data_IF_700980122394
#
_entry.id   IF_700980122394
#
_cell.length_a   1.000
_cell.length_b   1.000
_cell.length_c   1.000
_cell.angle_alpha   90.00
_cell.angle_beta   90.00
_cell.angle_gamma   90.00
#
_symmetry.space_group_name_H-M   'P 1'
#
loop_
_entity.id
_entity.type
_entity.pdbx_description
1 polymer ?
#
# COMPACT_ATOMS: atom_id res chain seq x y z
N UNK A 1 2.37 4.06 19.80
CA UNK A 1 1.72 4.47 18.41
C UNK A 1 1.11 6.09 18.61
N UNK A 2 1.85 6.81 17.89
CA UNK A 2 1.82 8.22 18.13
C UNK A 2 0.65 8.47 16.92
N UNK A 3 -0.14 9.56 16.81
CA UNK A 3 -0.82 10.28 16.73
C UNK A 3 -1.01 11.87 15.59
N UNK A 4 -1.07 11.76 15.01
CA UNK A 4 -1.29 13.48 14.14
C UNK A 4 -2.72 13.95 13.71
N UNK A 5 -3.05 14.74 14.64
CA UNK A 5 -4.65 15.18 13.84
C UNK A 5 -4.49 16.36 13.30
N UNK A 6 -5.00 16.46 12.26
CA UNK A 6 -5.00 17.99 11.26
C UNK A 6 -6.54 18.41 11.27
N UNK A 7 -6.61 19.81 10.87
CA UNK A 7 -7.80 20.39 11.31
C UNK A 7 -8.80 20.46 12.27
N UNK A 8 -9.90 21.28 12.03
CA UNK A 8 -10.82 21.33 13.50
C UNK A 8 -11.84 20.21 13.01
N UNK A 9 -12.14 19.32 14.27
CA UNK A 9 -13.71 18.23 14.18
C UNK A 9 -13.18 17.04 14.09
N UNK A 10 -14.10 16.12 13.69
CA UNK A 10 -13.83 14.67 14.00
C UNK A 10 -13.06 14.08 12.73
N UNK A 11 -11.98 13.20 12.45
CA UNK A 11 -11.65 12.72 11.32
C UNK A 11 -12.88 12.16 10.90
N UNK A 12 -12.91 12.12 9.20
CA UNK A 12 -13.35 10.88 8.90
C UNK A 12 -12.50 10.25 7.97
N UNK A 13 -11.30 10.46 7.76
CA UNK A 13 -10.28 9.99 7.20
C UNK A 13 -8.64 9.81 8.19
N UNK A 14 -8.40 8.39 7.86
CA UNK A 14 -7.09 8.13 8.61
C UNK A 14 -5.97 7.93 7.75
N UNK A 15 -5.10 8.11 7.72
CA UNK A 15 -3.52 7.51 7.04
C UNK A 15 -3.12 6.46 8.38
N UNK A 16 -2.22 5.18 8.25
CA UNK A 16 -1.50 4.33 8.70
C UNK A 16 -0.23 4.22 8.04
N UNK A 17 0.90 4.18 8.95
CA UNK A 17 2.17 3.40 8.15
C UNK A 17 2.62 2.59 9.61
N UNK A 18 3.56 2.29 9.44
CA UNK A 18 4.16 1.19 9.97
C UNK A 18 3.61 0.43 10.68
N UNK A 19 2.47 -0.65 10.43
CA UNK A 19 2.05 -1.65 10.90
C UNK A 19 3.20 -2.82 11.25
N UNK A 20 3.97 -2.78 10.43
CA UNK A 20 5.19 -3.60 10.48
C UNK A 20 6.30 -2.53 10.72
N UNK A 21 7.53 -3.10 11.64
CA UNK A 21 8.07 -2.39 12.13
C UNK A 21 9.51 -1.96 10.90
N UNK A 22 9.61 -3.18 10.24
CA UNK A 22 10.88 -2.96 9.33
C UNK A 22 10.43 -2.53 7.96
N UNK A 23 9.11 -1.80 7.93
CA UNK A 23 8.66 -1.29 6.91
C UNK A 23 8.58 0.39 6.96
N UNK A 24 9.62 1.11 7.01
CA UNK A 24 9.62 2.39 7.76
C UNK A 24 8.57 3.69 6.74
N UNK A 25 8.40 3.15 5.77
CA UNK A 25 8.16 4.50 4.50
C UNK A 25 7.00 5.01 4.80
N UNK A 26 6.14 4.19 5.44
CA UNK A 26 5.17 4.75 6.13
C UNK A 26 5.26 6.28 6.57
N UNK A 27 6.02 5.22 7.97
CA UNK A 27 6.45 6.85 9.40
C UNK A 27 7.16 7.98 8.39
N UNK A 28 8.02 7.77 7.58
CA UNK A 28 9.22 8.89 7.09
C UNK A 28 7.83 9.56 6.30
N UNK A 29 7.23 8.71 5.83
CA UNK A 29 6.05 9.91 4.76
C UNK A 29 5.41 10.29 5.27
N UNK A 30 4.43 10.28 6.86
CA UNK A 30 3.82 10.76 7.63
C UNK A 30 4.53 12.22 8.02
N UNK A 31 5.72 11.69 8.42
CA UNK A 31 6.82 12.37 9.21
C UNK A 31 6.70 13.68 8.25
N UNK A 32 7.04 13.35 7.26
CA UNK A 32 7.41 14.25 6.18
C UNK A 32 6.39 15.18 5.80
N UNK A 33 5.06 14.79 5.38
CA UNK A 33 4.05 15.56 5.46
C UNK A 33 3.58 16.43 6.61
N UNK A 34 3.60 15.55 7.42
CA UNK A 34 2.80 16.44 8.84
C UNK A 34 4.06 17.95 9.17
N UNK A 35 5.35 17.88 8.85
CA UNK A 35 6.32 18.33 8.91
C UNK A 35 6.13 19.99 8.01
N UNK A 36 5.88 19.15 6.87
CA UNK A 36 5.20 20.30 5.56
C UNK A 36 4.08 21.50 6.15
N UNK A 37 3.58 21.30 7.40
CA UNK A 37 2.28 21.96 8.20
C UNK A 37 1.33 22.05 6.87
N UNK A 38 0.65 21.33 6.55
CA UNK A 38 -0.59 21.41 5.42
C UNK A 38 -1.86 22.04 5.67
N UNK A 39 -2.45 22.94 4.57
CA UNK A 39 -3.67 23.57 5.05
C UNK A 39 -4.79 22.28 4.31
N UNK A 40 -5.31 21.69 5.83
CA UNK A 40 -5.87 20.53 5.15
C UNK A 40 -7.49 21.27 5.19
N UNK A 41 -8.51 21.01 3.82
CA UNK A 41 -9.79 21.38 4.32
C UNK A 41 -10.97 20.48 5.18
N UNK A 42 -10.34 19.43 5.16
CA UNK A 42 -11.14 18.59 6.11
C UNK A 42 -10.33 17.85 7.06
N UNK A 43 -11.06 17.66 8.62
CA UNK A 43 -9.98 16.64 9.51
C UNK A 43 -9.76 15.33 9.20
N UNK A 44 -8.20 15.10 9.43
CA UNK A 44 -7.57 13.89 9.22
C UNK A 44 -6.77 13.08 10.26
N UNK A 45 -6.34 12.53 10.43
CA UNK A 45 -5.52 11.81 12.12
C UNK A 45 -4.37 10.72 10.41
N UNK A 46 -3.52 10.76 11.19
CA UNK A 46 -2.15 10.61 10.24
C UNK A 46 -1.39 9.74 11.60
N UNK A 47 -1.12 8.15 11.45
CA UNK A 47 -1.27 7.48 12.31
C UNK A 47 0.36 6.77 12.55
N UNK A 48 1.28 7.01 12.96
CA UNK A 48 2.63 5.80 12.81
C UNK A 48 2.37 4.42 13.87
N UNK A 49 1.96 3.37 13.61
CA UNK A 49 1.44 2.56 13.92
C UNK A 49 2.24 2.21 15.30
N UNK A 50 3.18 0.46 14.67
CA UNK A 50 3.93 0.29 15.59
C UNK A 50 5.50 0.95 15.88
N UNK A 51 5.63 1.98 16.45
CA UNK A 51 6.60 2.86 16.73
C UNK A 51 8.02 2.04 17.58
N UNK A 52 7.48 0.78 18.39
CA UNK A 52 8.66 0.10 19.33
C UNK A 52 9.49 -1.10 18.31
N UNK A 53 8.31 -1.23 17.50
CA UNK A 53 9.38 -2.09 16.57
C UNK A 53 9.50 -1.58 15.36
N UNK A 54 9.29 -0.66 14.71
CA UNK A 54 9.54 0.55 14.09
C UNK A 54 11.32 0.62 14.43
N UNK A 55 11.75 1.11 16.37
CA UNK A 55 12.65 1.70 16.60
C UNK A 55 13.42 0.34 16.93
N UNK A 56 13.34 -1.26 16.81
CA UNK A 56 14.01 -2.40 16.73
C UNK A 56 13.96 -3.26 15.61
N UNK A 57 14.28 -2.01 14.14
CA UNK A 57 14.29 -2.29 12.99
C UNK A 57 13.28 -4.04 12.20
N UNK A 58 12.28 -4.04 13.27
CA UNK A 58 11.79 -5.53 13.37
C UNK A 58 10.45 -5.65 12.81
N UNK A 59 10.19 -6.71 12.47
CA UNK A 59 8.71 -6.33 11.67
C UNK A 59 7.63 -6.50 12.69
N UNK A 60 7.98 -7.38 13.85
CA UNK A 60 6.72 -6.91 15.16
C UNK A 60 7.95 -7.72 16.59
N UNK A 61 7.36 -7.39 17.77
CA UNK A 61 7.72 -7.71 18.95
C UNK A 61 7.56 -9.16 19.58
N UNK A 62 5.87 -9.04 19.62
CA UNK A 62 5.46 -10.20 20.45
C UNK A 62 4.58 -10.59 19.19
N UNK A 63 3.60 -10.55 18.66
CA UNK A 63 2.80 -10.83 17.20
C UNK A 63 2.94 -10.12 16.07
N UNK A 64 2.61 -10.55 14.88
CA UNK A 64 2.37 -9.75 13.87
C UNK A 64 1.06 -8.99 14.09
N UNK A 65 1.31 -7.11 14.03
CA UNK A 65 0.51 -6.66 14.00
C UNK A 65 -1.05 -7.37 13.29
N UNK A 66 -0.28 -7.29 11.76
CA UNK A 66 -1.39 -7.22 10.71
C UNK A 66 -2.01 -8.82 10.86
N UNK A 67 -1.84 -9.62 12.05
CA UNK A 67 -2.78 -10.91 12.33
C UNK A 67 -3.47 -10.54 13.31
N UNK A 68 -3.48 -9.33 14.34
CA UNK A 68 -3.50 -9.70 15.78
C UNK A 68 -5.51 -8.58 15.46
N UNK A 69 -5.59 -8.08 14.79
CA UNK A 69 -7.18 -7.73 14.65
C UNK A 69 -8.39 -8.46 15.02
N UNK A 70 -9.27 -7.88 15.97
CA UNK A 70 -9.57 -7.07 16.34
C UNK A 70 -8.83 -6.52 17.66
N UNK A 71 -8.10 -7.30 18.53
CA UNK A 71 -7.00 -6.87 19.40
C UNK A 71 -7.49 -7.19 20.55
N UNK A 72 -7.03 -7.26 21.62
CA UNK A 72 -7.20 -7.25 22.98
C UNK A 72 -6.68 -6.01 23.93
N UNK A 73 -7.45 -5.54 24.68
CA UNK A 73 -6.73 -4.48 25.75
C UNK A 73 -5.84 -5.05 26.67
N UNK A 74 -6.46 -6.24 26.70
CA UNK A 74 -5.58 -6.61 28.24
C UNK A 74 -4.75 -8.24 27.87
N UNK A 75 -4.53 -8.25 26.61
CA UNK A 75 -3.45 -9.22 26.35
C UNK A 75 -1.87 -8.47 26.88
N UNK A 76 -1.29 -9.88 26.77
CA UNK A 76 0.12 -9.95 27.03
C UNK A 76 0.96 -9.12 26.30
N UNK A 77 0.54 -9.42 25.08
CA UNK A 77 1.47 -9.46 23.67
C UNK A 77 1.07 -7.67 23.69
N UNK A 78 2.03 -7.06 23.25
CA UNK A 78 2.60 -5.46 22.48
C UNK A 78 1.72 -5.82 21.36
N UNK A 79 1.72 -5.98 20.78
CA UNK A 79 0.73 -6.21 18.99
C UNK A 79 -1.01 -6.34 19.18
N UNK A 80 -1.23 -7.24 20.22
CA UNK A 80 -2.57 -7.32 20.49
C UNK A 80 -3.19 -6.22 21.15
N UNK A 81 -2.57 -5.61 22.25
CA UNK A 81 -3.27 -4.16 22.90
C UNK A 81 -3.06 -3.40 21.82
N UNK A 82 -1.93 -3.12 20.91
CA UNK A 82 -1.94 -2.10 19.72
C UNK A 82 -3.10 -2.13 18.51
N UNK A 83 -3.32 -3.31 18.11
CA UNK A 83 -4.57 -3.80 17.28
C UNK A 83 -5.45 -3.22 17.69
N UNK A 84 -6.11 -3.40 19.30
CA UNK A 84 -7.06 -3.19 19.93
C UNK A 84 -7.34 -1.55 19.26
N UNK A 85 -6.11 -1.07 20.11
CA UNK A 85 -5.99 0.52 20.22
C UNK A 85 -6.66 1.55 18.87
N UNK A 86 -5.95 0.94 18.06
CA UNK A 86 -5.35 1.21 16.26
C UNK A 86 -7.09 0.94 15.65
N UNK A 87 -7.42 0.03 16.01
CA UNK A 87 -8.82 -0.34 15.63
C UNK A 87 -9.98 0.53 15.89
N UNK A 88 -9.61 0.76 16.95
CA UNK A 88 -10.31 2.02 17.77
C UNK A 88 -10.25 3.24 17.26
N UNK A 89 -8.94 3.75 16.93
CA UNK A 89 -8.58 4.96 16.04
C UNK A 89 -9.06 4.58 14.51
N UNK A 90 -9.27 3.90 13.77
CA UNK A 90 -9.56 3.80 12.83
C UNK A 90 -11.10 3.78 12.44
N UNK A 91 -11.37 3.27 13.54
CA UNK A 91 -12.91 3.46 13.54
C UNK A 91 -14.07 4.28 13.21
N UNK A 92 -14.74 3.99 12.00
CA UNK A 92 -15.67 5.30 11.32
C UNK A 92 -15.03 5.95 10.23
N UNK A 93 -13.43 6.05 10.15
CA UNK A 93 -12.68 6.12 8.70
C UNK A 93 -12.50 5.64 7.92
N UNK A 94 -12.48 6.43 6.41
CA UNK A 94 -11.80 5.77 5.30
C UNK A 94 -10.31 5.87 5.72
N UNK A 95 -9.88 4.41 6.02
CA UNK A 95 -8.33 4.23 6.19
C UNK A 95 -7.29 3.87 5.09
N UNK A 96 -6.05 4.72 4.69
CA UNK A 96 -5.47 4.24 4.26
C UNK A 96 -3.80 3.94 4.76
N UNK A 97 -3.71 2.56 4.63
CA UNK A 97 -2.49 1.50 5.36
C UNK A 97 -1.37 1.37 4.16
N UNK A 98 -0.49 1.73 4.65
CA UNK A 98 1.06 1.89 3.80
C UNK A 98 2.29 0.92 4.27
N UNK A 99 2.49 -0.27 3.39
CA UNK A 99 3.34 -0.95 3.66
C UNK A 99 4.28 -1.21 2.13
N UNK A 100 5.25 -2.12 2.85
CA UNK A 100 6.27 -2.11 1.52
C UNK A 100 6.77 -3.69 1.50
N UNK A 101 7.03 -4.12 0.28
CA UNK A 101 7.18 -5.31 0.34
C UNK A 101 8.48 -6.04 -0.33
N UNK A 102 8.91 -7.28 -0.67
CA UNK A 102 10.24 -7.89 -0.95
C UNK A 102 9.91 -8.05 -2.61
N UNK A 103 8.80 -8.09 -2.92
CA UNK A 103 8.24 -8.67 -4.28
C UNK A 103 8.87 -7.66 -5.59
N UNK A 104 7.99 -6.30 -4.97
CA UNK A 104 7.68 -5.76 -6.52
C UNK A 104 7.82 -4.10 -6.48
N UNK A 105 8.82 -4.07 -7.19
CA UNK A 105 9.59 -2.45 -6.73
C UNK A 105 8.40 -1.33 -7.25
N UNK A 106 7.56 -1.12 -7.94
CA UNK A 106 6.11 0.00 -8.34
C UNK A 106 4.99 -0.22 -7.40
N UNK A 107 4.82 0.45 -6.78
CA UNK A 107 3.55 0.37 -6.05
C UNK A 107 1.94 0.35 -6.34
N UNK A 108 1.27 -0.29 -5.52
CA UNK A 108 -0.14 -1.30 -5.92
C UNK A 108 -1.07 -1.30 -4.64
N UNK A 109 -1.78 -1.17 -5.05
CA UNK A 109 -3.26 -0.86 -4.49
C UNK A 109 -3.82 -2.16 -3.56
N UNK A 110 -4.31 -2.63 -2.50
CA UNK A 110 -4.52 -3.97 -2.00
C UNK A 110 -5.77 -3.42 -1.39
N UNK A 111 -7.16 -4.39 -1.79
CA UNK A 111 -8.63 -4.13 -1.41
C UNK A 111 -9.09 -5.45 -0.75
N UNK A 112 -9.71 -5.46 -0.10
CA UNK A 112 -10.70 -6.46 0.01
C UNK A 112 -11.85 -7.30 -0.86
N UNK A 113 -12.34 -5.80 -1.57
CA UNK A 113 -13.09 -5.79 -2.32
C UNK A 113 -13.35 -4.80 -3.11
N UNK A 114 -13.60 -4.80 -4.60
CA UNK A 114 -13.84 -3.19 -5.08
C UNK A 114 -15.06 -3.13 -4.86
N UNK A 115 -15.34 -2.16 -3.94
CA UNK A 115 -16.38 -1.53 -3.66
C UNK A 115 -16.49 -0.09 -4.27
N UNK A 116 -17.98 0.93 -3.81
CA UNK A 116 -18.11 1.96 -4.13
C UNK A 116 -16.83 3.12 -4.05
N UNK A 117 -16.62 2.89 -2.81
CA UNK A 117 -15.25 3.79 -2.14
C UNK A 117 -13.96 3.74 -2.68
N UNK A 118 -13.90 2.51 -3.08
CA UNK A 118 -12.78 1.88 -3.29
C UNK A 118 -12.34 2.31 -5.39
N UNK A 119 -13.49 2.28 -5.54
CA UNK A 119 -13.66 2.66 -7.20
C UNK A 119 -13.96 4.19 -7.42
N UNK A 120 -14.37 4.92 -6.31
CA UNK A 120 -13.88 6.54 -6.37
C UNK A 120 -12.12 6.82 -5.96
N UNK A 121 -11.63 5.95 -5.25
CA UNK A 121 -10.42 6.58 -4.62
C UNK A 121 -9.53 5.68 -6.02
N UNK A 122 -9.31 4.55 -6.26
CA UNK A 122 -8.32 4.15 -6.50
C UNK A 122 -7.50 4.43 -7.96
N UNK A 123 -8.45 4.80 -9.16
CA UNK A 123 -8.27 5.35 -10.33
C UNK A 123 -7.51 6.99 -9.90
N UNK A 124 -7.63 7.66 -8.57
CA UNK A 124 -6.90 8.39 -8.53
C UNK A 124 -5.32 8.73 -7.72
N UNK A 125 -5.08 7.13 -7.34
CA UNK A 125 -3.94 7.14 -6.42
C UNK A 125 -2.75 6.79 -7.78
N UNK A 126 -1.39 7.48 -7.75
CA UNK A 126 -0.40 6.63 -8.68
C UNK A 126 0.34 5.27 -8.21
N UNK A 127 -0.82 4.35 -9.14
CA UNK A 127 -0.86 2.74 -9.25
C UNK A 127 -0.95 2.45 -10.69
N UNK A 128 -0.71 1.88 -10.96
CA UNK A 128 -1.25 1.30 -12.58
C UNK A 128 -2.21 -0.26 -11.68
N UNK A 129 -1.72 -0.84 -10.46
CA UNK A 129 -2.87 -1.97 -10.32
C UNK A 129 -2.94 -2.16 -8.66
N UNK A 130 -4.30 -2.79 -8.70
CA UNK A 130 -4.99 -3.27 -8.02
C UNK A 130 -5.15 -4.81 -7.71
N UNK A 131 -5.03 -5.27 -6.60
CA UNK A 131 -5.26 -6.42 -5.76
C UNK A 131 -6.68 -6.57 -4.86
N UNK A 132 -7.78 -7.66 -5.53
CA UNK A 132 -8.61 -8.02 -4.29
C UNK A 132 -7.82 -9.12 -3.30
N UNK A 133 -8.03 -9.07 -2.30
CA UNK A 133 -7.81 -10.13 -1.17
C UNK A 133 -8.75 -11.18 -1.18
N UNK A 134 -9.72 -11.08 -1.67
CA UNK A 134 -11.25 -11.81 -1.28
C UNK A 134 -11.04 -12.39 0.19
N UNK A 135 -10.75 -13.81 0.21
CA UNK A 135 -10.85 -14.24 1.72
C UNK A 135 -9.28 -14.42 2.47
N UNK A 136 -8.32 -13.87 1.94
CA UNK A 136 -7.42 -13.76 2.14
C UNK A 136 -6.94 -12.50 3.42
N UNK A 137 -7.77 -12.08 3.66
CA UNK A 137 -7.84 -10.91 4.70
C UNK A 137 -7.80 -11.40 6.31
N UNK A 138 -8.10 -12.64 6.49
CA UNK A 138 -8.48 -12.91 7.92
C UNK A 138 -7.49 -12.62 8.98
N UNK A 139 -8.18 -11.17 9.89
CA UNK A 139 -7.19 -10.89 11.02
C UNK A 139 -6.03 -9.49 10.92
N UNK A 140 -6.38 -8.70 9.59
CA UNK A 140 -5.36 -8.02 8.88
C UNK A 140 -6.71 -6.38 9.25
N UNK A 141 -5.58 -5.51 9.17
CA UNK A 141 -6.51 -4.26 9.41
C UNK A 141 -7.41 -3.95 8.01
N UNK A 142 -7.06 -4.88 6.88
CA UNK A 142 -8.00 -4.71 5.80
C UNK A 142 -9.64 -5.07 5.81
N UNK A 143 -9.79 -5.55 7.08
CA UNK A 143 -11.13 -6.30 7.35
C UNK A 143 -12.13 -5.05 7.88
N UNK A 144 -11.23 -4.06 7.92
CA UNK A 144 -12.24 -2.82 8.58
C UNK A 144 -12.84 -2.29 7.37
N UNK A 145 -14.04 -1.84 7.65
CA UNK A 145 -14.84 -1.14 6.80
C UNK A 145 -14.28 0.33 5.92
N UNK A 146 -13.85 0.32 4.40
CA UNK A 146 -13.32 1.31 3.99
C UNK A 146 -12.05 1.33 4.04
N UNK A 147 -11.32 0.16 4.04
CA UNK A 147 -9.81 0.38 4.23
C UNK A 147 -9.20 0.44 2.81
N UNK A 148 -8.11 0.92 2.29
CA UNK A 148 -7.26 0.93 0.96
C UNK A 148 -5.80 1.02 1.67
N UNK A 149 -5.36 -0.48 1.35
CA UNK A 149 -3.74 -0.76 1.47
C UNK A 149 -3.07 -0.35 0.53
N UNK A 150 -2.19 -0.09 0.53
CA UNK A 150 -0.60 -0.03 -0.59
C UNK A 150 0.29 -0.58 -0.39
N UNK A 151 1.34 -1.17 -1.26
CA UNK A 151 2.65 -1.52 -1.72
C UNK A 151 3.17 -0.47 -1.71
N UNK A 152 3.92 0.25 -1.17
CA UNK A 152 4.51 1.30 -1.74
C UNK A 152 6.12 1.43 -2.82
N UNK A 153 6.38 0.27 -2.61
CA UNK A 153 7.74 -0.69 -3.37
C UNK A 153 8.47 -1.36 -2.48
N UNK A 154 9.90 -1.61 -2.88
CA UNK A 154 10.66 -2.41 -2.16
C UNK A 154 11.13 -1.95 -0.35
N UNK A 155 11.00 -2.57 0.05
CA UNK A 155 11.26 -2.09 1.73
C UNK A 155 12.75 -1.76 1.57
N UNK A 156 12.72 -1.07 3.10
CA UNK A 156 13.91 0.20 3.08
C UNK A 156 14.57 0.70 2.14
N UNK A 157 14.00 1.01 0.64
CA UNK A 157 14.19 1.74 -0.07
C UNK A 157 13.84 3.12 0.40
N UNK A 158 14.26 4.55 -0.24
CA UNK A 158 13.89 5.64 -0.31
C UNK A 158 13.15 5.66 -1.09
N UNK A 159 13.56 5.26 -2.12
CA UNK A 159 12.18 4.88 -3.27
C UNK A 159 10.51 4.85 -2.86
N UNK A 160 10.52 3.86 -1.99
CA UNK A 160 9.42 3.50 -1.39
C UNK A 160 8.61 4.75 -0.18
N UNK A 161 9.86 5.44 0.59
CA UNK A 161 9.56 6.67 1.24
C UNK A 161 9.04 7.14 0.25
N UNK A 162 9.37 7.95 -0.58
CA UNK A 162 9.12 8.83 -1.72
C UNK A 162 7.36 8.59 -2.41
N UNK A 163 7.46 6.97 -2.94
CA UNK A 163 5.98 6.48 -3.15
C UNK A 163 5.32 6.94 -2.53
N UNK A 164 5.30 6.34 -0.58
CA UNK A 164 4.31 6.72 0.21
C UNK A 164 4.04 8.46 0.24
N UNK A 165 4.78 9.03 0.04
CA UNK A 165 4.65 10.33 0.58
C UNK A 165 3.68 10.99 -0.45
N UNK A 166 3.85 10.64 -2.06
CA UNK A 166 2.53 10.60 -3.14
C UNK A 166 1.32 10.17 -2.71
N UNK A 167 1.66 9.39 -1.97
CA UNK A 167 0.54 8.30 -2.27
C UNK A 167 -0.59 8.79 -1.17
N UNK A 168 -0.10 9.13 0.02
CA UNK A 168 -0.58 9.63 0.79
C UNK A 168 -1.02 11.21 0.43
N UNK A 169 -0.25 11.76 -0.55
CA UNK A 169 -0.83 13.41 -1.04
C UNK A 169 -2.32 12.59 -1.51
N UNK A 170 -2.23 12.36 -2.63
CA UNK A 170 -2.92 11.22 -3.90
C UNK A 170 -4.22 11.09 -3.09
N UNK A 171 -4.27 10.27 -2.35
CA UNK A 171 -5.38 9.85 -1.58
C UNK A 171 -6.20 10.73 -0.07
N UNK A 172 -5.17 11.35 0.40
CA UNK A 172 -5.35 12.74 0.36
C UNK A 172 -6.34 14.28 -0.25
N UNK A 173 -6.08 13.87 -1.39
CA UNK A 173 -6.58 14.30 -2.46
C UNK A 173 -8.16 13.66 -2.78
N UNK A 174 -7.75 12.82 -3.08
CA UNK A 174 -8.96 11.87 -3.29
C UNK A 174 -10.22 12.27 -2.31
N UNK A 175 -10.17 12.70 -1.63
CA UNK A 175 -10.80 12.21 -0.08
C UNK A 175 -11.38 13.70 0.39
N UNK A 176 -10.90 14.53 -0.67
CA UNK A 176 -10.86 16.46 -0.20
C UNK A 176 -10.48 16.85 1.13
N UNK A 177 -9.23 15.80 1.78
CA UNK A 177 -8.57 15.82 3.30
C UNK A 177 -7.86 17.64 2.22
N UNK A 178 -7.05 17.06 0.99
CA UNK A 178 -6.38 17.96 0.54
C UNK A 178 -7.38 18.52 -1.03
N UNK A 179 -6.98 20.07 -0.72
CA UNK A 179 -7.19 20.56 -2.45
C UNK A 179 -6.82 19.68 -3.32
N UNK A 180 -7.86 19.88 -4.44
CA UNK A 180 -7.72 19.49 -5.67
C UNK A 180 -6.40 20.28 -6.28
N UNK A 181 -5.61 19.85 -7.08
CA UNK A 181 -4.36 20.57 -7.57
C UNK A 181 -5.04 21.91 -8.54
N UNK A 182 -4.38 22.93 -8.94
CA UNK A 182 -5.40 23.77 -9.56
C UNK A 182 -4.93 23.34 -10.49
N UNK A 183 -5.79 23.09 -11.61
CA UNK A 183 -6.20 23.01 -13.17
C UNK A 183 -5.16 24.32 -13.94
N UNK A 184 -4.00 23.83 -14.41
CA UNK A 184 -3.61 25.24 -14.80
C UNK A 184 -4.05 25.30 -15.96
N UNK A 185 -5.29 26.35 -16.24
CA UNK A 185 -6.22 26.88 -17.27
C UNK A 185 -5.10 27.28 -18.48
N UNK A 186 -5.03 26.38 -19.43
CA UNK A 186 -4.42 26.50 -20.66
C UNK A 186 -4.61 27.74 -21.01
N UNK A 187 -3.03 28.38 -20.51
CA UNK A 187 -3.17 30.33 -20.72
C UNK A 187 -2.63 30.59 -22.16
N UNK A 188 -3.53 30.51 -22.79
CA UNK A 188 -3.29 31.21 -24.85
C UNK A 188 -2.10 31.64 -24.73
N UNK A 189 -1.28 31.57 -25.65
CA UNK A 189 0.04 32.35 -26.68
C UNK A 189 0.96 33.06 -25.91
N UNK A 190 2.09 32.80 -25.74
CA UNK A 190 3.09 33.08 -26.78
C UNK A 190 4.36 32.61 -27.30
N UNK A 191 4.81 32.74 -28.69
CA UNK A 191 5.71 31.52 -28.80
C UNK A 191 7.24 31.76 -28.29
N UNK A 192 7.54 31.12 -27.24
CA UNK A 192 9.50 31.15 -26.55
C UNK A 192 9.35 29.37 -26.94
N UNK A 193 10.76 29.41 -27.09
CA UNK A 193 10.98 27.96 -27.02
C UNK A 193 11.21 27.46 -26.14
N UNK A 194 11.08 25.82 -25.32
CA UNK A 194 10.88 25.62 -24.31
C UNK A 194 12.56 25.32 -23.53
N UNK A 195 12.95 25.67 -22.90
CA UNK A 195 14.31 25.97 -21.79
C UNK A 195 14.16 24.42 -21.14
N UNK A 196 14.81 23.70 -21.13
CA UNK A 196 14.83 22.33 -20.61
C UNK A 196 15.50 22.25 -19.29
N UNK A 197 14.84 22.82 -18.28
CA UNK A 197 14.69 22.78 -16.58
C UNK A 197 13.41 22.83 -16.23
N UNK A 198 12.44 21.85 -16.51
CA UNK A 198 11.31 21.72 -16.03
C UNK A 198 11.25 21.46 -14.54
N UNK A 199 11.25 22.89 -13.56
CA UNK A 199 11.43 22.17 -12.11
C UNK A 199 10.34 21.32 -11.78
N UNK A 200 10.28 20.15 -11.50
CA UNK A 200 9.15 19.04 -10.86
C UNK A 200 8.14 20.27 -10.08
N UNK A 201 7.14 20.82 -10.34
CA UNK A 201 6.32 21.03 -8.61
C UNK A 201 5.31 20.27 -8.04
N UNK A 202 4.64 20.59 -7.20
CA UNK A 202 4.24 19.26 -6.55
C UNK A 202 2.89 19.58 -7.02
N UNK A 203 2.44 20.13 -7.45
CA UNK A 203 1.33 20.07 -8.80
C UNK A 203 1.48 19.10 -10.07
N UNK A 204 2.63 19.36 -10.62
CA UNK A 204 2.78 18.54 -11.73
C UNK A 204 2.99 16.92 -11.49
N UNK A 205 3.17 16.63 -10.11
CA UNK A 205 3.49 15.14 -9.67
C UNK A 205 1.86 14.94 -9.42
N UNK A 206 1.11 15.27 -8.97
CA UNK A 206 0.21 14.96 -8.72
C UNK A 206 -0.66 15.08 -9.87
N UNK A 207 -0.32 15.88 -10.75
CA UNK A 207 -1.05 15.42 -12.33
C UNK A 207 -0.20 14.73 -13.25
N UNK A 208 0.83 14.38 -13.13
CA UNK A 208 1.59 13.43 -13.83
C UNK A 208 0.88 12.02 -13.14
N UNK A 209 0.33 11.77 -11.39
CA UNK A 209 -0.52 10.96 -11.24
C UNK A 209 -1.98 10.60 -11.52
N UNK A 210 -2.30 11.63 -11.87
CA UNK A 210 -3.78 11.72 -13.05
C UNK A 210 -3.48 11.49 -14.37
N UNK A 211 -3.21 10.13 -14.46
CA UNK A 211 -2.67 10.27 -16.08
C UNK A 211 -4.38 10.36 -17.32
N UNK A 212 -4.42 10.95 -18.39
CA UNK A 212 -5.35 11.20 -18.92
C UNK A 212 -5.79 9.87 -19.94
N UNK A 213 -5.68 9.10 -19.36
CA UNK A 213 -6.07 7.71 -20.12
C UNK A 213 -5.63 6.50 -19.45
N UNK A 214 -5.12 6.29 -18.21
CA UNK A 214 -4.88 5.59 -17.25
C UNK A 214 -6.51 4.27 -16.68
N UNK A 215 -5.60 3.26 -17.40
CA UNK A 215 -7.05 2.14 -16.86
C UNK A 215 -6.24 0.90 -15.79
N UNK A 216 -6.75 1.48 -14.27
CA UNK A 216 -5.98 0.45 -13.43
C UNK A 216 -6.41 -1.04 -13.67
N UNK A 217 -5.32 -1.83 -13.86
CA UNK A 217 -5.08 -3.06 -13.91
C UNK A 217 -5.65 -3.56 -12.52
N UNK A 218 -7.34 -4.69 -12.43
CA UNK A 218 -7.73 -5.37 -11.03
C UNK A 218 -7.25 -6.76 -11.47
N UNK A 219 -6.39 -7.19 -10.28
CA UNK A 219 -6.18 -8.55 -10.25
C UNK A 219 -7.00 -8.83 -8.79
N UNK A 220 -7.03 -10.72 -9.12
CA UNK A 220 -7.60 -11.10 -7.54
C UNK A 220 -6.93 -12.25 -7.22
N UNK A 221 -6.90 -12.24 -6.03
CA UNK A 221 -6.25 -13.71 -5.31
C UNK A 221 -6.85 -14.95 -5.36
N UNK A 222 -6.24 -15.92 -5.59
CA UNK A 222 -6.81 -17.22 -5.63
C UNK A 222 -6.31 -17.79 -5.00
N UNK A 223 -4.73 -18.20 -4.56
CA UNK A 223 -4.39 -19.55 -4.36
C UNK A 223 -3.06 -19.07 -3.67
N UNK A 224 -2.75 -19.59 -2.06
CA UNK A 224 -1.28 -18.97 -1.63
C UNK A 224 -0.53 -20.13 -2.01
N UNK A 225 0.79 -19.71 -3.07
CA UNK A 225 1.98 -20.30 -3.49
C UNK A 225 2.82 -21.13 -2.23
N UNK A 226 2.74 -22.68 -2.09
CA UNK A 226 3.17 -23.00 -0.70
C UNK A 226 5.08 -22.89 -0.66
N UNK A 227 5.94 -22.65 0.20
CA UNK A 227 7.04 -21.90 0.41
C UNK A 227 7.95 -23.02 1.67
N UNK A 228 8.00 -24.52 1.15
CA UNK A 228 8.39 -25.58 2.18
C UNK A 228 9.96 -25.09 2.58
N UNK A 229 10.03 -25.65 4.23
CA UNK A 229 11.69 -24.90 4.64
C UNK A 229 12.60 -25.35 3.72
N UNK A 230 13.42 -24.83 3.09
CA UNK A 230 14.63 -24.52 2.29
C UNK A 230 15.82 -23.86 2.81
N UNK A 231 17.07 -24.26 2.29
CA UNK A 231 18.46 -23.43 2.39
C UNK A 231 18.41 -22.19 1.71
N UNK A 232 18.04 -22.40 0.61
CA UNK A 232 17.97 -21.46 -0.46
C UNK A 232 16.63 -21.39 -1.34
N UNK A 233 16.03 -20.13 -1.80
CA UNK A 233 14.85 -19.90 -2.36
C UNK A 233 15.27 -18.97 -3.69
N UNK A 234 14.87 -19.21 -4.54
CA UNK A 234 14.93 -18.59 -5.91
C UNK A 234 13.54 -18.06 -6.37
N UNK A 235 13.18 -17.47 -7.16
CA UNK A 235 11.91 -16.69 -7.48
C UNK A 235 12.45 -16.44 -9.33
N UNK A 236 11.47 -17.35 -9.83
CA UNK A 236 11.75 -16.86 -11.49
C UNK A 236 10.55 -16.22 -12.48
N UNK A 237 9.43 -15.93 -11.66
CA UNK A 237 8.35 -15.08 -12.62
C UNK A 237 8.65 -13.74 -11.87
N UNK A 238 7.85 -12.67 -12.81
CA UNK A 238 7.44 -11.40 -12.07
C UNK A 238 6.48 -11.36 -11.90
N UNK A 239 5.91 -10.77 -10.77
CA UNK A 239 4.64 -10.16 -10.60
C UNK A 239 3.93 -9.55 -11.69
N UNK A 240 2.54 -9.65 -11.57
CA UNK A 240 1.70 -9.17 -12.17
C UNK A 240 1.78 -9.51 -13.63
N UNK A 241 2.56 -9.99 -14.45
CA UNK A 241 2.78 -10.94 -15.64
C UNK A 241 2.28 -11.90 -15.44
N UNK A 242 1.79 -12.90 -16.39
CA UNK A 242 0.82 -13.90 -16.79
C UNK A 242 2.69 -15.34 -16.87
N UNK A 243 2.29 -16.44 -16.23
CA UNK A 243 3.31 -17.77 -15.83
C UNK A 243 2.38 -19.17 -16.70
N UNK A 244 2.79 -19.55 -17.65
CA UNK A 244 2.07 -20.21 -18.29
C UNK A 244 2.10 -21.89 -17.44
N UNK A 245 1.01 -22.46 -17.87
CA UNK A 245 1.10 -23.81 -17.49
C UNK A 245 2.45 -24.60 -17.92
N UNK A 246 3.05 -25.48 -17.21
CA UNK A 246 4.51 -25.67 -16.96
C UNK A 246 5.84 -25.43 -17.39
N UNK A 247 5.72 -23.79 -16.78
CA UNK A 247 6.75 -23.06 -16.27
C UNK A 247 7.37 -22.82 -15.47
N UNK A 248 8.50 -22.89 -14.78
CA UNK A 248 8.92 -22.90 -13.38
C UNK A 248 8.79 -21.78 -12.91
N UNK A 249 8.15 -21.13 -12.02
CA UNK A 249 8.09 -19.76 -11.09
C UNK A 249 8.83 -19.72 -9.77
N UNK A 250 9.21 -20.75 -9.22
CA UNK A 250 10.23 -21.04 -8.17
C UNK A 250 10.83 -21.77 -8.20
N UNK A 251 11.93 -22.01 -7.20
CA UNK A 251 13.07 -23.00 -6.01
C UNK A 251 13.28 -23.16 -5.37
N UNK A 252 13.22 -24.04 -4.38
CA UNK A 252 13.31 -24.70 -2.98
C UNK A 252 14.42 -25.49 -3.06
N UNK A 253 15.70 -25.27 -2.54
CA UNK A 253 16.76 -25.96 -2.98
C UNK A 253 17.17 -26.69 -4.35
N UNK A 254 16.60 -27.52 -4.06
CA UNK A 254 16.74 -29.01 -5.17
C UNK A 254 15.13 -29.19 -6.01
N UNK A 255 14.34 -28.63 -5.19
CA UNK A 255 12.87 -28.75 -5.58
C UNK A 255 12.70 -27.52 -6.30
N UNK A 256 12.01 -27.73 -7.80
CA UNK A 256 11.54 -26.77 -8.76
C UNK A 256 9.96 -26.34 -8.42
N UNK A 257 9.06 -24.95 -8.46
CA UNK A 257 7.90 -24.89 -8.63
C UNK A 257 7.37 -25.20 -9.90
N UNK A 258 6.48 -25.82 -10.46
CA UNK A 258 6.56 -25.48 -11.80
C UNK A 258 4.69 -25.59 -11.70
N UNK A 259 4.46 -24.38 -12.92
CA UNK A 259 2.76 -23.85 -12.89
C UNK A 259 2.44 -24.91 -13.59
N UNK A 260 0.83 -25.59 -12.78
CA UNK A 260 0.05 -26.45 -13.17
C UNK A 260 -1.29 -26.22 -14.09
N UNK A 261 -1.55 -24.34 -14.06
CA UNK A 261 -2.46 -23.80 -14.86
C UNK A 261 -1.91 -22.79 -15.31
N UNK A 262 -2.11 -21.87 -15.53
CA UNK A 262 -2.08 -20.45 -16.33
C UNK A 262 -2.39 -19.59 -15.06
N UNK A 263 -1.69 -18.55 -14.02
CA UNK A 263 -1.67 -17.46 -13.10
C UNK A 263 -0.95 -16.26 -13.53
N UNK A 264 -1.17 -15.37 -12.49
CA UNK A 264 -0.25 -13.82 -12.50
C UNK A 264 0.21 -14.18 -10.95
N UNK A 265 1.36 -14.03 -10.68
CA UNK A 265 1.84 -13.77 -9.51
C UNK A 265 1.50 -12.65 -8.97
N UNK A 266 1.65 -12.43 -7.33
CA UNK A 266 1.11 -11.44 -6.86
C UNK A 266 2.26 -11.98 -5.25
N UNK A 267 2.35 -10.46 -4.96
CA UNK A 267 3.23 -10.41 -4.02
C UNK A 267 4.35 -11.89 -3.71
N UNK A 268 5.00 -12.65 -5.04
CA UNK A 268 5.74 -13.41 -5.27
C UNK A 268 7.42 -12.96 -4.69
N UNK A 269 7.99 -13.38 -3.67
CA UNK A 269 9.35 -13.04 -3.59
C UNK A 269 10.27 -14.75 -3.00
N UNK A 270 11.31 -14.44 -2.45
CA UNK A 270 11.64 -15.57 -2.34
C UNK A 270 12.06 -15.19 -0.74
N UNK A 271 12.06 -14.29 -0.17
CA UNK A 271 11.96 -13.78 1.29
C UNK A 271 11.27 -13.29 2.06
N UNK A 272 10.20 -12.81 1.18
CA UNK A 272 9.28 -11.77 1.79
C UNK A 272 7.98 -12.44 2.88
N UNK A 273 7.28 -13.51 2.43
CA UNK A 273 6.83 -14.81 3.86
C UNK A 273 8.02 -15.41 3.70
N UNK A 274 7.45 -16.32 5.46
CA UNK A 274 7.84 -17.13 5.77
C UNK A 274 7.28 -18.58 5.53
N UNK A 275 6.59 -18.82 5.05
CA UNK A 275 5.82 -20.24 4.44
C UNK A 275 5.09 -19.75 3.16
N UNK A 276 5.14 -19.04 2.56
CA UNK A 276 4.70 -19.12 1.23
C UNK A 276 5.43 -18.48 0.12
N UNK A 277 5.68 -18.66 -1.06
CA UNK A 277 6.26 -17.79 -1.98
C UNK A 277 5.40 -16.49 -2.00
N UNK A 278 4.19 -16.12 -2.18
CA UNK A 278 3.30 -15.35 -2.66
C UNK A 278 1.90 -16.29 -2.82
N UNK A 279 1.84 -15.14 -4.01
CA UNK A 279 -0.03 -15.57 -4.18
C UNK A 279 -0.20 -16.01 -6.14
N UNK A 280 -0.51 -16.91 -6.21
CA UNK A 280 -1.75 -17.08 -7.14
C UNK A 280 -2.69 -16.27 -7.99
N UNK A 281 -3.01 -15.31 -8.73
CA UNK A 281 -3.99 -15.11 -9.21
C UNK A 281 -4.80 -14.91 -10.45
N UNK A 282 -5.77 -14.30 -10.71
CA UNK A 282 -5.86 -13.63 -11.70
C UNK A 282 -6.53 -11.85 -12.33
N UNK A 283 -6.60 -11.80 -13.75
CA UNK A 283 -6.69 -10.09 -13.88
C UNK A 283 -8.37 -10.19 -14.51
N UNK A 284 -9.25 -9.60 -13.61
CA UNK A 284 -10.40 -9.74 -13.11
C UNK A 284 -11.33 -8.49 -14.34
N UNK A 285 -9.99 -7.41 -14.34
CA UNK A 285 -10.46 -6.12 -15.24
C UNK A 285 -9.53 -4.94 -15.19
N UNK A 286 -10.27 -3.96 -15.47
CA UNK A 286 -10.26 -2.32 -15.29
C UNK A 286 -10.39 -1.54 -14.57
N UNK A 287 -10.52 -0.56 -14.07
CA UNK A 287 -10.78 0.61 -13.57
C UNK A 287 -10.27 1.45 -14.77
N UNK A 288 -11.26 2.79 -14.41
CA UNK A 288 -11.34 3.75 -15.66
C UNK A 288 -10.52 4.68 -14.67
#
# INVERSE_FOLDING_TARGET
MRIYELGDGTPEVSVVGSIHGDEPCGARAIERFVAEDPDVERPVKLIVANEEALAADERYLDDDLNRAFPGDPNAESHERRLAHDLGREVRGTTAFSIHSTQSYAEPFAIVDAVDAISRSILPRLPVDVAVETNHFAEGRLIEHAHTIEVEAGLQKSDEAADNAYWLIRAFLTATNVLPAPAIASDGGSDGGAPDETESQTEDDRLKLGIPEEHSLDVFRLLERLPKPPADQYEVHATNFEPVVAGEAFARADAEQFVADRDFYPILLSAYGYADIFGYAGEKVGTLP
#
